data_IF_232672804806
#
_entry.id   IF_232672804806
#
_cell.length_a   1.000
_cell.length_b   1.000
_cell.length_c   1.000
_cell.angle_alpha   90.00
_cell.angle_beta   90.00
_cell.angle_gamma   90.00
#
_symmetry.space_group_name_H-M   'P 1'
#
loop_
_entity.id
_entity.type
_entity.pdbx_description
1 polymer ?
#
# COMPACT_ATOMS: atom_id res chain seq x y z
N UNK A 1 -15.35 8.78 -15.46
CA UNK A 1 -13.76 9.25 -15.18
C UNK A 1 -13.56 8.52 -14.03
N UNK A 2 -12.03 7.81 -14.17
CA UNK A 2 -11.37 6.68 -13.48
C UNK A 2 -11.27 7.05 -12.08
N UNK A 3 -11.29 6.47 -11.05
CA UNK A 3 -10.51 6.78 -9.99
C UNK A 3 -9.22 7.47 -9.71
N UNK A 4 -8.11 7.18 -10.72
CA UNK A 4 -7.26 7.66 -10.86
C UNK A 4 -7.23 8.71 -11.22
N UNK A 5 -7.68 8.90 -12.52
CA UNK A 5 -8.33 10.66 -12.47
C UNK A 5 -8.87 11.60 -11.25
N UNK A 6 -9.62 10.91 -10.48
CA UNK A 6 -10.23 11.74 -9.59
C UNK A 6 -9.23 12.15 -8.15
N UNK A 7 -8.46 10.92 -8.16
CA UNK A 7 -7.52 11.25 -7.42
C UNK A 7 -6.36 12.34 -7.96
N UNK A 8 -5.96 12.54 -8.91
CA UNK A 8 -5.39 13.46 -9.79
C UNK A 8 -5.60 14.90 -9.63
N UNK A 9 -7.07 14.50 -10.15
CA UNK A 9 -7.62 16.25 -9.89
C UNK A 9 -7.73 16.76 -8.56
N UNK A 10 -7.75 15.79 -7.50
CA UNK A 10 -7.65 16.36 -6.42
C UNK A 10 -6.21 16.43 -5.35
N UNK A 11 -5.32 15.77 -5.63
CA UNK A 11 -4.42 16.00 -5.22
C UNK A 11 -2.99 16.16 -6.14
N UNK A 12 -3.37 16.88 -7.33
CA UNK A 12 -2.07 17.28 -7.74
C UNK A 12 -1.13 17.78 -7.37
N UNK A 13 0.08 17.51 -6.84
CA UNK A 13 1.59 18.23 -6.15
C UNK A 13 2.31 17.56 -6.69
N UNK A 14 3.27 17.85 -8.09
CA UNK A 14 4.66 17.41 -8.87
C UNK A 14 5.68 16.67 -7.85
N UNK A 15 5.71 17.92 -6.94
CA UNK A 15 6.94 18.15 -6.49
C UNK A 15 6.71 16.82 -4.79
N UNK A 16 5.32 16.19 -4.61
CA UNK A 16 5.11 15.87 -3.59
C UNK A 16 5.87 13.95 -3.83
N UNK A 17 5.98 13.66 -5.26
CA UNK A 17 6.36 11.86 -5.54
C UNK A 17 7.70 11.77 -5.11
N UNK A 18 8.84 12.78 -5.48
CA UNK A 18 10.09 12.90 -4.98
C UNK A 18 10.49 12.84 -3.78
N UNK A 19 9.70 13.66 -3.24
CA UNK A 19 9.51 13.39 -1.64
C UNK A 19 9.37 12.25 -0.63
N UNK A 20 8.23 11.57 -1.13
CA UNK A 20 7.84 10.35 -0.06
C UNK A 20 8.88 9.29 -0.90
N UNK A 21 9.42 9.42 -2.33
CA UNK A 21 10.14 8.68 -2.70
C UNK A 21 11.32 8.45 -1.89
N UNK A 22 12.00 9.71 -1.63
CA UNK A 22 13.22 9.55 -0.81
C UNK A 22 13.04 9.47 0.69
N UNK A 23 11.79 9.78 1.20
CA UNK A 23 11.31 9.42 2.87
C UNK A 23 11.19 7.44 2.75
N UNK A 24 10.65 7.10 1.98
CA UNK A 24 10.73 5.44 2.03
C UNK A 24 12.22 5.05 1.68
N UNK A 25 13.56 5.72 0.83
CA UNK A 25 14.64 5.26 1.08
C UNK A 25 15.16 5.49 2.33
N UNK A 26 15.06 6.84 2.69
CA UNK A 26 15.86 7.14 4.26
C UNK A 26 15.35 6.31 4.95
N UNK A 27 13.89 5.61 5.09
CA UNK A 27 13.66 5.36 6.35
C UNK A 27 14.12 3.79 6.73
N UNK A 28 14.65 3.24 5.95
CA UNK A 28 16.30 1.99 5.47
C UNK A 28 15.37 0.88 5.51
N UNK A 29 16.39 -0.15 6.40
CA UNK A 29 16.18 -1.79 6.03
C UNK A 29 14.70 -1.83 6.19
N UNK A 30 13.88 -1.41 7.44
CA UNK A 30 12.54 -1.91 7.68
C UNK A 30 11.54 -1.07 9.04
N UNK A 31 10.39 -0.80 8.79
CA UNK A 31 9.47 -0.47 9.72
C UNK A 31 8.60 -1.25 10.65
N UNK A 32 8.92 -2.70 10.10
CA UNK A 32 7.72 -4.01 10.54
C UNK A 32 7.96 -3.90 12.53
N UNK A 33 9.23 -3.42 12.54
CA UNK A 33 9.13 -3.66 14.12
C UNK A 33 8.16 -2.60 14.91
N UNK A 34 7.96 -1.39 14.62
CA UNK A 34 7.44 -0.45 15.21
C UNK A 34 5.65 -0.90 14.32
N UNK A 35 5.59 -2.14 14.20
CA UNK A 35 4.07 -2.49 13.82
C UNK A 35 3.42 -3.40 15.06
N UNK A 36 4.03 -3.80 15.68
CA UNK A 36 4.25 -5.08 17.00
C UNK A 36 2.86 -3.97 17.88
N UNK A 37 3.03 -2.38 17.78
CA UNK A 37 2.27 -1.89 18.76
C UNK A 37 1.08 -1.41 17.72
N UNK A 38 0.81 -1.71 16.89
CA UNK A 38 -0.75 -1.45 16.68
C UNK A 38 -1.80 -2.61 16.94
N UNK A 39 -3.07 -2.35 17.42
CA UNK A 39 -3.56 -2.41 18.44
C UNK A 39 -5.32 -2.36 17.63
N UNK A 40 -5.44 -1.17 16.59
CA UNK A 40 -6.57 -1.19 15.74
C UNK A 40 -7.05 -2.84 14.69
N UNK A 41 -8.12 -3.49 14.23
CA UNK A 41 -8.34 -4.15 13.60
C UNK A 41 -7.66 -4.11 12.50
N UNK A 42 -6.15 -4.85 11.65
CA UNK A 42 -6.01 -4.47 10.76
C UNK A 42 -5.87 -5.52 9.29
N UNK A 43 -6.41 -5.39 8.44
CA UNK A 43 -6.54 -5.74 7.32
C UNK A 43 -5.22 -5.36 6.30
N UNK A 44 -4.10 -6.31 5.80
CA UNK A 44 -3.80 -5.70 4.95
C UNK A 44 -4.29 -6.16 3.20
N UNK A 45 -4.25 -4.89 2.45
CA UNK A 45 -4.49 -5.58 0.89
C UNK A 45 -3.16 -5.60 0.25
N UNK A 46 -3.22 -6.29 -0.89
CA UNK A 46 -1.76 -6.73 -1.60
C UNK A 46 -2.21 -7.15 -2.90
N UNK A 47 -1.72 -6.42 -3.99
CA UNK A 47 -1.77 -7.13 -5.30
C UNK A 47 -1.12 -8.62 -5.93
N UNK A 48 -1.65 -9.26 -6.32
CA UNK A 48 -0.58 -10.52 -6.85
C UNK A 48 0.36 -10.95 -7.61
N UNK A 49 0.24 -9.77 -8.53
CA UNK A 49 1.28 -9.40 -9.58
C UNK A 49 1.69 -7.97 -9.34
N UNK A 50 2.05 -7.24 -8.49
CA UNK A 50 2.57 -6.27 -7.64
C UNK A 50 3.90 -5.92 -7.97
N UNK A 51 4.58 -5.67 -9.49
CA UNK A 51 5.93 -5.58 -9.90
C UNK A 51 6.98 -4.82 -9.31
N UNK A 52 6.11 -3.89 -8.17
CA UNK A 52 6.96 -2.86 -7.51
C UNK A 52 7.56 -3.34 -6.18
N UNK A 53 6.17 -3.53 -5.49
CA UNK A 53 6.35 -4.44 -4.25
C UNK A 53 5.88 -5.59 -4.10
N UNK A 54 7.04 -6.56 -3.98
CA UNK A 54 6.59 -7.91 -4.27
C UNK A 54 5.33 -8.29 -3.27
N UNK A 55 4.65 -9.30 -3.35
CA UNK A 55 3.36 -10.15 -2.39
C UNK A 55 4.26 -10.53 -0.96
N UNK A 56 5.40 -11.24 -0.70
CA UNK A 56 6.13 -11.11 0.24
C UNK A 56 5.94 -10.09 1.14
N UNK A 57 6.22 -8.92 0.52
CA UNK A 57 6.47 -7.56 1.61
C UNK A 57 5.35 -7.14 2.44
N UNK A 58 3.96 -7.68 1.76
CA UNK A 58 2.66 -7.66 2.45
C UNK A 58 2.32 -8.61 3.47
N UNK A 59 3.06 -9.77 3.11
CA UNK A 59 3.07 -10.83 4.13
C UNK A 59 3.49 -10.25 5.35
N UNK A 60 4.81 -9.52 5.05
CA UNK A 60 6.33 -9.44 6.69
C UNK A 60 5.25 -8.02 7.05
N UNK A 61 4.46 -7.71 6.26
CA UNK A 61 2.98 -6.64 7.49
C UNK A 61 2.63 -6.96 8.56
N UNK A 62 1.76 -8.16 7.72
CA UNK A 62 0.53 -8.79 8.30
C UNK A 62 1.40 -9.92 9.35
N UNK A 63 2.42 -9.75 9.22
CA UNK A 63 2.99 -11.09 10.48
C UNK A 63 3.73 -9.65 11.08
N UNK A 64 3.83 -8.86 10.96
CA UNK A 64 4.33 -7.79 12.05
C UNK A 64 3.16 -7.11 12.89
N UNK A 65 1.74 -7.14 12.31
CA UNK A 65 0.77 -6.47 13.57
C UNK A 65 0.00 -7.67 14.04
N UNK A 66 -0.07 -7.69 15.33
CA UNK A 66 -0.94 -8.85 15.96
C UNK A 66 -2.66 -9.08 15.36
N UNK A 67 -2.94 -9.90 15.20
CA UNK A 67 -4.08 -10.63 14.45
C UNK A 67 -4.60 -9.71 13.43
N UNK A 68 -3.57 -9.27 12.28
CA UNK A 68 -3.77 -8.67 11.06
C UNK A 68 -4.29 -9.74 10.13
N UNK A 69 -5.14 -9.37 8.97
CA UNK A 69 -5.48 -10.44 8.33
C UNK A 69 -4.87 -9.82 6.70
N UNK A 70 -4.93 -11.04 5.91
CA UNK A 70 -4.40 -10.41 4.86
C UNK A 70 -5.52 -10.63 3.77
N UNK A 71 -5.72 -10.19 3.07
CA UNK A 71 -6.37 -10.22 1.35
C UNK A 71 -5.20 -9.86 -0.02
N UNK A 72 -5.02 -11.09 -0.65
CA UNK A 72 -4.36 -11.02 -1.84
C UNK A 72 -5.30 -10.77 -2.91
N UNK A 73 -5.80 -9.83 -4.09
CA UNK A 73 -5.78 -9.59 -5.19
C UNK A 73 -5.16 -10.05 -6.38
N UNK A 74 -5.93 -11.28 -6.95
CA UNK A 74 -5.36 -11.80 -8.04
C UNK A 74 -5.89 -10.48 -9.39
N UNK A 75 -4.96 -10.95 -10.06
CA UNK A 75 -4.78 -9.95 -11.40
C UNK A 75 -4.43 -8.39 -10.95
N UNK A 76 -4.27 -8.24 -9.56
CA UNK A 76 -3.87 -6.80 -9.25
C UNK A 76 -2.28 -6.51 -9.45
N UNK A 77 -1.96 -4.82 -9.56
CA UNK A 77 -0.34 -4.81 -9.65
C UNK A 77 -0.42 -3.91 -8.29
N UNK A 78 0.53 -3.11 -8.22
CA UNK A 78 0.97 -1.99 -7.59
C UNK A 78 0.34 -0.92 -7.36
N UNK A 79 -0.41 -1.01 -8.24
CA UNK A 79 -2.13 0.84 -8.54
C UNK A 79 -3.42 -0.16 -8.28
N UNK A 80 -4.30 0.28 -7.78
CA UNK A 80 -5.50 -0.30 -7.44
C UNK A 80 -6.28 -0.06 -8.53
N UNK A 81 -6.33 -0.82 -9.47
CA UNK A 81 -6.80 -1.09 -10.61
C UNK A 81 -8.75 -0.29 -10.91
N UNK A 82 -8.65 0.70 -11.69
CA UNK A 82 -10.43 1.28 -11.91
C UNK A 82 -11.20 0.32 -11.95
N UNK A 83 -12.19 0.40 -11.03
CA UNK A 83 -13.25 -0.67 -10.61
C UNK A 83 -13.06 -1.33 -9.21
N UNK A 84 -11.57 -1.29 -8.56
CA UNK A 84 -11.47 -2.37 -7.45
C UNK A 84 -11.61 -1.26 -5.99
N UNK A 85 -11.06 -0.09 -6.68
CA UNK A 85 -11.38 1.24 -5.53
C UNK A 85 -12.80 1.20 -4.82
N UNK A 86 -13.23 1.40 -3.57
CA UNK A 86 -14.27 1.94 -3.29
C UNK A 86 -15.33 2.84 -3.88
N UNK A 87 -16.61 2.75 -4.33
CA UNK A 87 -17.22 3.63 -4.87
C UNK A 87 -17.38 4.81 -4.12
N UNK A 88 -17.33 5.77 -3.40
CA UNK A 88 -17.74 7.07 -2.87
C UNK A 88 -18.15 8.08 -3.69
#
# INVERSE_FOLDING_TARGET
VGYQTQLHDRAYYPPGHGRHLLASIASGDSRCAALGGVTAPTVVIHGAEDPLVPVGQGEDVKNSIPDARMVVIDGMGHDVPDGAAPLV
#
